data_IF_038878920418
#
_entry.id   IF_038878920418
#
_cell.length_a   1.000
_cell.length_b   1.000
_cell.length_c   1.000
_cell.angle_alpha   90.00
_cell.angle_beta   90.00
_cell.angle_gamma   90.00
#
_symmetry.space_group_name_H-M   'P 1'
#
loop_
_entity.id
_entity.type
_entity.pdbx_description
1 polymer ?
#
# COMPACT_ATOMS: atom_id res chain seq x y z
N UNK A 1 -11.09 8.82 -23.79
CA UNK A 1 -10.02 8.37 -24.06
C UNK A 1 -10.04 7.36 -23.01
N UNK A 2 -9.30 6.23 -23.30
CA UNK A 2 -8.65 5.27 -22.47
C UNK A 2 -7.43 5.40 -22.19
N UNK A 3 -6.85 5.66 -21.24
CA UNK A 3 -5.16 5.97 -20.88
C UNK A 3 -4.21 4.70 -21.33
N UNK A 4 -3.18 5.10 -21.50
CA UNK A 4 -2.07 4.17 -22.14
C UNK A 4 -1.98 2.88 -21.24
N UNK A 5 -1.06 2.15 -21.43
CA UNK A 5 -0.45 1.18 -20.43
C UNK A 5 0.35 2.37 -19.51
N UNK A 6 1.62 3.15 -20.17
CA UNK A 6 2.60 4.24 -19.74
C UNK A 6 1.75 4.85 -18.30
N UNK A 7 0.66 5.83 -18.78
CA UNK A 7 -0.52 6.71 -18.34
C UNK A 7 -0.69 6.66 -17.01
N UNK A 8 -0.88 4.87 -17.12
CA UNK A 8 -1.67 3.94 -16.13
C UNK A 8 -0.28 3.44 -14.88
N UNK A 9 0.77 3.40 -15.35
CA UNK A 9 1.97 3.30 -14.46
C UNK A 9 2.00 4.44 -13.81
N UNK A 10 2.13 5.61 -14.58
CA UNK A 10 2.90 6.80 -14.01
C UNK A 10 1.84 7.27 -13.40
N UNK A 11 0.65 7.13 -13.40
CA UNK A 11 -0.41 7.34 -12.40
C UNK A 11 -0.13 6.68 -10.85
N UNK A 12 -0.13 5.33 -11.26
CA UNK A 12 0.11 4.68 -9.80
C UNK A 12 0.98 4.67 -8.97
N UNK A 13 2.52 5.07 -9.82
CA UNK A 13 3.38 5.42 -8.89
C UNK A 13 3.76 7.06 -8.39
N UNK A 14 2.78 7.85 -9.14
CA UNK A 14 2.31 9.20 -8.29
C UNK A 14 1.66 8.95 -6.85
N UNK A 15 0.25 8.03 -7.47
CA UNK A 15 -0.33 7.43 -5.99
C UNK A 15 0.16 7.25 -5.24
N UNK A 16 0.95 6.52 -5.68
CA UNK A 16 1.68 5.52 -4.54
C UNK A 16 2.71 6.95 -3.40
N UNK A 17 2.92 7.93 -4.31
CA UNK A 17 3.51 8.64 -3.40
C UNK A 17 3.46 9.48 -2.65
N UNK A 18 1.98 9.54 -2.98
CA UNK A 18 0.92 10.65 -2.50
C UNK A 18 0.21 10.13 -1.10
N UNK A 19 0.09 8.76 -1.04
CA UNK A 19 -0.19 7.86 -0.17
C UNK A 19 0.38 8.10 1.11
N UNK A 20 1.69 7.45 0.57
CA UNK A 20 2.91 7.51 1.40
C UNK A 20 3.42 9.01 2.21
N UNK A 21 3.33 9.90 1.80
CA UNK A 21 3.26 11.33 1.92
C UNK A 21 2.30 11.53 3.33
N UNK A 22 0.63 11.57 2.66
CA UNK A 22 -0.06 11.65 3.63
C UNK A 22 -0.19 10.89 4.40
N UNK A 23 0.46 9.80 4.64
CA UNK A 23 0.33 8.61 5.72
C UNK A 23 1.43 9.17 6.61
N UNK A 24 2.56 9.43 6.56
CA UNK A 24 3.59 10.08 7.32
C UNK A 24 3.13 11.43 8.05
N UNK A 25 2.23 12.59 7.02
CA UNK A 25 2.04 13.61 7.92
C UNK A 25 1.10 13.31 9.00
N UNK A 26 -0.60 12.47 8.41
CA UNK A 26 -1.17 11.99 9.42
C UNK A 26 -0.70 11.02 10.57
N UNK A 27 0.42 10.51 10.27
CA UNK A 27 1.05 9.62 11.69
C UNK A 27 1.95 10.45 12.27
N UNK A 28 2.57 11.63 11.79
CA UNK A 28 2.91 12.38 12.62
C UNK A 28 2.07 13.82 13.44
N UNK A 29 1.29 13.91 12.97
CA UNK A 29 -0.09 14.59 13.34
C UNK A 29 -0.93 13.94 14.70
N UNK A 30 -0.72 12.75 14.97
CA UNK A 30 -1.51 11.70 15.27
C UNK A 30 -3.01 11.38 15.11
N UNK A 31 -3.02 11.14 13.84
CA UNK A 31 -4.44 11.05 13.13
C UNK A 31 -3.87 9.34 12.58
N UNK A 32 -3.46 8.91 13.61
CA UNK A 32 -3.11 7.37 12.94
C UNK A 32 -3.58 6.01 12.15
N UNK A 33 -5.17 6.10 12.41
CA UNK A 33 -5.79 5.87 11.74
C UNK A 33 -5.83 6.17 10.32
N UNK A 34 -6.23 7.44 9.95
CA UNK A 34 -5.57 8.12 8.90
C UNK A 34 -4.61 7.93 8.19
N UNK A 35 -2.99 7.54 8.75
CA UNK A 35 -2.42 7.07 8.04
C UNK A 35 -2.34 5.85 7.98
N UNK A 36 -2.70 5.00 8.56
CA UNK A 36 -2.91 3.36 7.94
C UNK A 36 -4.11 2.81 7.01
N UNK A 37 -4.46 3.75 7.24
CA UNK A 37 -5.18 3.97 5.87
C UNK A 37 -4.42 4.22 4.12
N UNK A 38 -3.56 5.36 4.62
CA UNK A 38 -3.27 5.96 3.48
C UNK A 38 -2.28 4.66 3.06
N UNK A 39 -1.33 3.99 3.86
CA UNK A 39 -0.10 3.17 3.67
C UNK A 39 -0.82 1.78 3.18
N UNK A 40 -2.14 1.59 3.73
CA UNK A 40 -3.08 0.36 3.04
C UNK A 40 -3.24 0.70 1.50
N UNK A 41 -3.81 2.03 0.86
CA UNK A 41 -4.01 2.28 -0.19
C UNK A 41 -2.79 2.30 -1.21
N UNK A 42 -1.64 3.28 0.21
CA UNK A 42 -0.25 2.99 -1.11
C UNK A 42 -0.18 1.37 -1.65
N UNK A 43 -0.05 0.09 -0.51
CA UNK A 43 0.18 -1.30 -0.63
C UNK A 43 -0.57 -1.42 -1.70
N UNK A 44 -1.85 -1.74 -1.64
CA UNK A 44 -2.64 -2.19 -2.82
C UNK A 44 -2.17 -1.48 -3.73
N UNK A 45 -1.89 -0.55 -4.43
CA UNK A 45 -1.41 0.13 -5.38
C UNK A 45 -0.02 -0.76 -6.19
N UNK A 46 0.51 -1.05 -4.82
CA UNK A 46 1.91 -1.63 -5.19
C UNK A 46 1.68 -3.11 -5.06
N UNK A 47 0.54 -3.39 -5.09
CA UNK A 47 0.38 -5.21 -4.93
C UNK A 47 -0.30 -5.25 -6.26
N UNK A 48 -1.36 -4.20 -7.05
CA UNK A 48 -1.41 -4.16 -8.25
C UNK A 48 -0.41 -4.34 -9.76
N UNK A 49 0.42 -3.58 -9.26
CA UNK A 49 1.28 -3.45 -10.07
C UNK A 49 2.47 -4.98 -9.80
N UNK A 50 2.52 -5.61 -9.23
CA UNK A 50 3.85 -6.60 -8.44
C UNK A 50 4.67 -6.38 -8.09
N UNK A 51 4.78 -5.12 -6.89
CA UNK A 51 5.76 -4.69 -6.33
C UNK A 51 6.18 -5.09 -5.09
N UNK A 52 6.00 -6.54 -4.86
CA UNK A 52 5.92 -7.01 -3.53
C UNK A 52 6.82 -6.32 -2.57
N UNK A 53 7.78 -6.76 -3.14
CA UNK A 53 8.93 -5.59 -2.15
C UNK A 53 8.56 -4.56 -1.37
N UNK A 54 8.26 -3.73 -1.94
CA UNK A 54 7.06 -2.04 -1.58
C UNK A 54 6.23 -2.59 -0.90
N UNK A 55 5.42 -3.25 -0.98
CA UNK A 55 4.19 -4.15 -0.37
C UNK A 55 4.65 -4.44 1.05
N UNK A 56 5.79 -5.51 1.52
CA UNK A 56 6.19 -5.81 2.26
C UNK A 56 7.08 -4.70 2.85
N UNK A 57 7.66 -3.68 2.63
CA UNK A 57 8.19 -2.83 3.16
C UNK A 57 7.12 -2.04 3.95
N UNK A 58 5.74 -1.20 3.41
CA UNK A 58 4.53 -0.76 3.85
C UNK A 58 3.91 -1.36 4.83
N UNK A 59 3.79 -2.80 4.56
CA UNK A 59 3.51 -4.00 5.69
C UNK A 59 4.46 -3.73 6.81
N UNK A 60 5.30 -3.39 6.97
CA UNK A 60 6.51 -3.30 8.20
C UNK A 60 6.17 -1.43 8.70
N UNK A 61 5.85 -1.17 8.06
CA UNK A 61 5.62 0.33 8.40
C UNK A 61 4.09 0.57 9.24
N UNK A 62 2.92 -0.11 8.81
CA UNK A 62 1.86 -0.15 9.19
C UNK A 62 2.08 -0.89 10.51
N UNK A 63 2.29 -2.43 10.72
CA UNK A 63 2.53 -3.04 12.20
C UNK A 63 3.78 -2.12 13.15
N UNK A 64 4.74 -1.17 12.62
CA UNK A 64 5.62 -0.51 13.42
C UNK A 64 4.49 0.72 13.74
N UNK A 65 3.31 1.53 13.21
CA UNK A 65 2.26 2.12 13.56
C UNK A 65 1.55 1.71 14.57
N UNK A 66 1.06 0.21 14.41
CA UNK A 66 0.05 -0.38 15.11
C UNK A 66 0.34 -1.75 14.88
N UNK A 67 0.72 -2.43 15.98
CA UNK A 67 1.28 -3.92 15.81
C UNK A 67 -0.06 -4.48 15.86
N UNK A 68 -1.40 -4.08 16.01
CA UNK A 68 -2.59 -4.68 16.56
C UNK A 68 -3.42 -4.38 15.34
N UNK A 69 -2.84 -3.86 14.11
CA UNK A 69 -3.57 -3.37 12.73
C UNK A 69 -4.55 -4.24 11.77
N UNK A 70 -5.65 -4.05 12.26
CA UNK A 70 -6.83 -4.99 11.02
C UNK A 70 -6.06 -4.77 9.71
N UNK A 71 -5.77 -3.44 9.18
CA UNK A 71 -5.38 -3.07 8.10
C UNK A 71 -4.18 -4.06 7.64
N UNK A 72 -3.68 -3.88 8.41
CA UNK A 72 -2.14 -4.64 8.35
C UNK A 72 -2.29 -6.00 8.02
N UNK A 73 -2.86 -6.72 8.65
CA UNK A 73 -3.58 -8.48 8.76
C UNK A 73 -4.25 -8.34 7.56
N UNK A 74 -5.03 -7.37 7.00
CA UNK A 74 -5.63 -7.41 5.86
C UNK A 74 -4.86 -7.47 4.87
N UNK A 75 -3.79 -6.53 4.49
CA UNK A 75 -3.15 -6.64 3.53
C UNK A 75 -1.95 -7.82 3.42
N UNK A 76 -1.83 -8.43 4.48
CA UNK A 76 -0.97 -9.64 4.60
C UNK A 76 -1.45 -11.26 3.65
N UNK A 77 -3.14 -10.90 4.33
CA UNK A 77 -3.89 -12.12 3.31
C UNK A 77 -4.19 -11.64 2.14
N UNK A 78 -4.58 -10.44 1.76
CA UNK A 78 -4.37 -10.03 0.23
C UNK A 78 -2.76 -10.12 -0.94
N UNK A 79 -1.86 -10.18 -0.11
CA UNK A 79 -0.26 -10.47 -0.68
C UNK A 79 -0.44 -12.10 -0.63
N UNK A 80 -0.62 -12.94 0.25
CA UNK A 80 -0.55 -14.01 0.34
C UNK A 80 -1.80 -14.84 -0.54
N UNK A 81 -2.72 -14.32 -1.24
CA UNK A 81 -3.75 -14.77 -1.65
C UNK A 81 -2.91 -14.09 -3.38
N UNK A 82 -2.12 -13.15 -3.60
CA UNK A 82 -1.71 -12.84 -4.95
C UNK A 82 -0.72 -13.96 -5.26
N UNK A 83 0.07 -14.21 -4.47
CA UNK A 83 1.57 -14.38 -4.69
C UNK A 83 1.07 -15.85 -5.32
N UNK A 84 0.12 -16.78 -4.39
CA UNK A 84 -0.36 -17.86 -4.79
C UNK A 84 -1.09 -18.27 -6.12
N UNK A 85 -1.57 -16.97 -6.89
CA UNK A 85 -2.24 -16.92 -7.89
C UNK A 85 -1.37 -16.93 -9.44
N UNK A 86 0.06 -16.22 -8.91
CA UNK A 86 1.21 -16.10 -9.88
C UNK A 86 1.84 -17.27 -9.80
N UNK A 87 2.07 -18.45 -8.84
CA UNK A 87 2.37 -19.52 -8.70
C UNK A 87 1.76 -20.61 -9.27
N UNK A 88 1.03 -20.28 -10.63
CA UNK A 88 -0.21 -21.30 -11.07
C UNK A 88 -0.07 -21.00 -12.51
#
# INVERSE_FOLDING_TARGET
MNPSCEEKLEQNATDVLIYESMAQTCIEKGFVQHGLKCLYRAALLCLKTGQFEKVTQLLRQMYAVDGGSHLAQQLEAEMSARMRKESK
#
